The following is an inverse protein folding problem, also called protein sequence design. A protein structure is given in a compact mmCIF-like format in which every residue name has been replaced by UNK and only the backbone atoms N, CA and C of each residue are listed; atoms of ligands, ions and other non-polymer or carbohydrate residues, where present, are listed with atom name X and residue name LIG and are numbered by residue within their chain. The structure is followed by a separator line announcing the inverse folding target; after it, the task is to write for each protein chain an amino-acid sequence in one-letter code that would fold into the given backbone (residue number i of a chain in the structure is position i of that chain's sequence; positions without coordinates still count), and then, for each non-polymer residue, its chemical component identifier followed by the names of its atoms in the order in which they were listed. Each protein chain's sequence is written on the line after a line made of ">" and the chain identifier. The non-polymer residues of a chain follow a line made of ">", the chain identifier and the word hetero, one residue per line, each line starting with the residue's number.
data_IF_670360155691
#
_entry.id   IF_670360155691
#
_cell.length_a   1.000
_cell.length_b   1.000
_cell.length_c   1.000
_cell.angle_alpha   90.00
_cell.angle_beta   90.00
_cell.angle_gamma   90.00
#
_symmetry.space_group_name_H-M   'P 1'
#
loop_
_entity.id
_entity.type
_entity.pdbx_description
1 polymer ?
#
# COMPACT_ATOMS: atom_id res chain seq x y z
N UNK A 1 4.40 0.19 -30.86
CA UNK A 1 4.09 -1.45 -31.45
C UNK A 1 2.96 -1.64 -30.44
N UNK A 2 1.61 -2.14 -30.79
CA UNK A 2 0.56 -2.63 -30.13
C UNK A 2 0.63 -3.79 -29.22
N UNK A 3 0.09 -4.01 -28.40
CA UNK A 3 -0.06 -5.52 -27.64
C UNK A 3 -0.38 -6.85 -29.09
N UNK A 4 -0.94 -6.72 -29.66
CA UNK A 4 -0.71 -7.63 -30.72
C UNK A 4 0.38 -8.09 -31.46
N UNK A 5 0.77 -6.39 -31.45
CA UNK A 5 1.98 -6.84 -32.67
C UNK A 5 3.38 -7.35 -31.51
N UNK A 6 3.74 -7.12 -30.43
CA UNK A 6 4.30 -7.85 -29.30
C UNK A 6 3.56 -9.31 -29.16
N UNK A 7 2.96 -9.59 -28.95
CA UNK A 7 2.09 -11.27 -29.00
C UNK A 7 2.99 -11.81 -30.39
N UNK A 8 2.76 -11.32 -31.65
CA UNK A 8 3.02 -12.07 -33.03
C UNK A 8 4.57 -12.15 -32.62
N UNK A 9 5.48 -11.00 -32.23
CA UNK A 9 7.05 -10.97 -32.17
C UNK A 9 6.99 -12.32 -31.44
N UNK A 10 6.49 -12.15 -30.28
CA UNK A 10 7.10 -13.19 -28.98
C UNK A 10 7.14 -14.78 -29.67
N UNK A 11 5.89 -14.56 -30.07
CA UNK A 11 5.62 -16.50 -30.74
C UNK A 11 6.65 -16.45 -32.23
N UNK A 12 7.29 -15.39 -32.38
CA UNK A 12 8.07 -15.96 -33.71
C UNK A 12 9.90 -15.84 -32.69
N UNK A 13 10.28 -16.04 -31.58
CA UNK A 13 11.30 -15.98 -31.04
C UNK A 13 11.01 -17.64 -30.63
N UNK A 14 12.47 -17.94 -30.93
CA UNK A 14 13.01 -19.26 -29.76
C UNK A 14 13.22 -18.91 -27.81
N UNK A 15 13.66 -20.32 -27.75
CA UNK A 15 13.49 -20.26 -26.43
C UNK A 15 14.60 -19.45 -25.71
N UNK A 16 16.15 -19.85 -26.01
CA UNK A 16 16.82 -19.12 -25.60
C UNK A 16 16.76 -17.48 -26.34
N UNK A 17 16.09 -16.89 -27.26
CA UNK A 17 15.83 -15.24 -27.19
C UNK A 17 14.93 -15.24 -26.50
N UNK A 18 13.82 -15.73 -25.99
CA UNK A 18 12.80 -15.70 -25.35
C UNK A 18 13.75 -15.35 -23.18
N UNK A 19 13.98 -16.72 -23.05
CA UNK A 19 15.05 -16.15 -21.99
C UNK A 19 15.99 -15.24 -22.14
N UNK A 20 16.52 -14.81 -23.27
CA UNK A 20 17.98 -13.22 -23.42
C UNK A 20 16.94 -12.16 -23.30
N UNK A 21 15.80 -12.23 -23.47
CA UNK A 21 14.69 -10.91 -23.73
C UNK A 21 14.18 -11.03 -21.63
N UNK A 22 13.80 -12.22 -21.42
CA UNK A 22 13.64 -12.08 -19.92
C UNK A 22 15.04 -11.43 -19.04
N UNK A 23 15.89 -11.76 -19.11
CA UNK A 23 16.95 -11.11 -18.80
C UNK A 23 17.40 -10.01 -18.64
N UNK A 24 17.67 -9.95 -20.07
CA UNK A 24 17.69 -7.89 -20.43
C UNK A 24 16.60 -7.16 -19.76
N UNK A 25 15.48 -7.50 -19.13
CA UNK A 25 14.14 -6.91 -18.62
C UNK A 25 14.96 -6.85 -17.02
N UNK A 26 14.99 -7.70 -16.85
CA UNK A 26 15.57 -8.24 -15.25
C UNK A 26 16.30 -7.19 -15.29
N UNK A 27 17.30 -7.65 -15.76
CA UNK A 27 18.91 -6.42 -15.51
C UNK A 27 18.94 -4.58 -15.59
N UNK A 28 17.73 -4.93 -16.81
CA UNK A 28 17.68 -2.79 -16.86
C UNK A 28 16.50 -2.21 -16.17
N UNK A 29 15.61 -3.04 -15.71
CA UNK A 29 14.27 -2.36 -15.27
C UNK A 29 14.44 -2.93 -13.97
N UNK A 30 14.46 -1.76 -12.45
CA UNK A 30 14.23 -1.64 -11.40
C UNK A 30 12.98 -2.18 -11.04
N UNK A 31 11.90 -2.35 -11.56
CA UNK A 31 10.42 -2.60 -11.19
C UNK A 31 10.29 -4.24 -11.67
N UNK A 32 10.66 -4.73 -13.04
CA UNK A 32 11.03 -6.17 -13.34
C UNK A 32 11.69 -6.83 -12.05
N UNK A 33 12.94 -6.25 -11.86
CA UNK A 33 13.75 -7.09 -10.91
C UNK A 33 13.03 -7.62 -9.45
N UNK A 34 12.09 -6.52 -8.99
CA UNK A 34 11.69 -6.46 -7.88
C UNK A 34 10.47 -7.29 -7.82
N UNK A 35 9.91 -7.15 -8.71
CA UNK A 35 9.09 -8.32 -8.89
C UNK A 35 9.40 -9.57 -9.04
N UNK A 36 10.51 -10.22 -10.01
CA UNK A 36 11.08 -11.39 -10.02
C UNK A 36 11.40 -11.56 -8.55
N UNK A 37 12.33 -11.44 -7.73
CA UNK A 37 13.05 -11.25 -6.72
C UNK A 37 12.09 -11.45 -5.41
N UNK A 38 10.70 -10.96 -5.43
CA UNK A 38 9.31 -11.03 -5.03
C UNK A 38 8.84 -12.43 -4.74
N UNK A 39 8.52 -12.96 -6.38
CA UNK A 39 7.92 -13.98 -6.78
C UNK A 39 9.22 -15.37 -6.29
N UNK A 40 10.30 -14.94 -6.46
CA UNK A 40 10.99 -16.47 -6.07
C UNK A 40 11.57 -16.44 -4.38
N UNK A 41 11.11 -15.43 -3.64
CA UNK A 41 11.47 -15.07 -2.72
C UNK A 41 10.62 -14.12 -1.32
N UNK A 42 9.09 -15.05 -1.98
CA UNK A 42 8.10 -13.87 -1.04
C UNK A 42 8.54 -13.67 0.64
N UNK A 43 9.01 -12.18 1.03
CA UNK A 43 8.77 -12.41 2.34
C UNK A 43 7.98 -10.89 2.76
N UNK A 44 6.71 -11.11 2.59
CA UNK A 44 5.84 -10.13 2.70
C UNK A 44 5.78 -9.77 4.16
N UNK A 45 6.06 -10.72 4.96
CA UNK A 45 6.08 -10.11 6.93
C UNK A 45 7.16 -8.97 6.82
N UNK A 46 8.09 -9.74 6.53
CA UNK A 46 9.37 -8.16 6.33
C UNK A 46 9.09 -6.68 5.67
N UNK A 47 8.30 -7.31 4.13
CA UNK A 47 7.91 -5.87 3.28
C UNK A 47 6.73 -5.21 4.24
N UNK A 48 5.79 -5.26 5.04
CA UNK A 48 5.07 -4.94 5.28
C UNK A 48 5.46 -4.59 6.98
N UNK A 49 6.44 -5.27 7.83
CA UNK A 49 7.22 -4.42 8.74
C UNK A 49 7.71 -2.83 8.16
N UNK A 50 8.45 -3.14 7.24
CA UNK A 50 9.14 -2.24 6.49
C UNK A 50 8.34 -0.87 5.92
N UNK A 51 6.86 -1.36 5.84
CA UNK A 51 6.49 -0.28 5.13
C UNK A 51 5.60 0.31 6.54
N UNK A 52 5.55 -0.21 7.59
CA UNK A 52 4.77 0.28 8.81
C UNK A 52 5.79 1.06 9.49
N UNK A 53 6.79 0.55 9.63
CA UNK A 53 7.79 1.44 10.49
C UNK A 53 8.18 2.75 9.59
N UNK A 54 8.03 3.17 8.43
CA UNK A 54 7.81 3.99 7.38
C UNK A 54 6.92 4.83 7.39
N UNK A 55 5.91 4.22 7.76
CA UNK A 55 4.46 4.95 7.64
C UNK A 55 4.36 5.40 9.19
N UNK A 56 4.86 5.02 10.14
CA UNK A 56 4.69 5.01 11.86
C UNK A 56 5.79 6.25 11.96
N UNK A 57 6.90 6.25 11.25
CA UNK A 57 7.74 7.48 11.40
C UNK A 57 7.13 8.87 10.50
N UNK A 58 6.22 8.83 9.99
CA UNK A 58 4.95 9.91 9.34
C UNK A 58 4.26 10.58 10.76
N UNK A 59 3.96 9.78 11.35
CA UNK A 59 3.01 10.26 12.48
C UNK A 59 4.05 10.05 13.53
N UNK A 60 4.79 9.55 14.17
CA UNK A 60 5.85 9.33 15.28
C UNK A 60 7.13 9.62 14.74
N UNK A 61 7.80 10.33 14.53
CA UNK A 61 8.94 10.27 13.84
C UNK A 61 9.98 10.44 14.80
N UNK A 62 11.30 9.15 14.61
CA UNK A 62 12.47 9.24 15.39
C UNK A 62 13.30 9.88 14.99
N UNK A 63 14.55 10.39 16.67
CA UNK A 63 15.64 10.70 16.43
C UNK A 63 15.93 12.45 15.44
N UNK A 64 16.59 12.74 14.91
CA UNK A 64 17.14 14.09 14.37
C UNK A 64 15.76 14.62 13.36
N UNK A 65 15.01 14.35 13.22
CA UNK A 65 13.39 14.59 13.03
C UNK A 65 12.17 14.41 13.79
N UNK A 66 12.18 15.82 14.37
CA UNK A 66 11.17 15.89 15.66
C UNK A 66 9.54 16.02 14.99
N UNK A 67 9.61 16.30 13.92
CA UNK A 67 8.35 17.15 13.91
C UNK A 67 7.45 15.84 12.64
N UNK A 68 6.24 15.56 13.30
CA UNK A 68 5.54 14.97 12.68
C UNK A 68 5.03 15.21 11.12
N UNK A 69 4.98 14.91 9.86
CA UNK A 69 4.22 15.22 8.41
C UNK A 69 3.46 14.85 7.97
N UNK A 70 2.74 13.24 8.48
CA UNK A 70 1.34 13.31 7.97
C UNK A 70 0.72 12.83 6.49
N UNK A 71 2.05 12.38 6.08
CA UNK A 71 2.27 12.45 4.62
C UNK A 71 1.16 11.06 4.75
N UNK A 72 -0.02 11.34 3.99
CA UNK A 72 -0.66 10.20 3.08
C UNK A 72 0.34 9.47 2.02
N UNK A 73 0.98 10.38 1.28
CA UNK A 73 1.66 9.46 0.27
C UNK A 73 2.83 8.81 0.37
N UNK A 74 2.95 9.02 1.89
CA UNK A 74 3.99 7.72 2.09
C UNK A 74 3.15 6.22 2.06
N UNK A 75 2.08 6.24 2.76
CA UNK A 75 1.53 4.69 2.89
C UNK A 75 0.75 4.60 1.28
N UNK A 76 0.24 5.21 0.70
CA UNK A 76 -0.32 5.29 -0.84
C UNK A 76 1.00 4.45 -2.02
N UNK A 77 2.25 5.08 -1.65
CA UNK A 77 2.99 4.63 -1.87
C UNK A 77 3.74 2.96 -2.12
N UNK A 78 3.10 2.78 -0.80
CA UNK A 78 3.62 1.24 -0.14
C UNK A 78 2.43 0.27 -0.57
N UNK A 79 1.29 1.20 -0.27
CA UNK A 79 -0.14 0.27 -0.67
C UNK A 79 0.12 -0.35 -2.74
N UNK A 80 0.20 1.00 -3.34
CA UNK A 80 0.70 0.87 -5.16
C UNK A 80 1.85 -0.47 -5.07
N UNK A 81 2.86 -0.20 -4.31
CA UNK A 81 3.85 -0.94 -4.94
C UNK A 81 3.58 -2.57 -4.20
N UNK A 82 2.62 -2.76 -3.01
CA UNK A 82 2.21 -4.01 -2.94
C UNK A 82 1.01 -4.53 -3.80
N UNK A 83 0.61 -3.82 -4.21
CA UNK A 83 -0.89 -4.51 -5.19
C UNK A 83 0.12 -4.27 -6.84
N UNK A 84 1.36 -3.94 -6.99
CA UNK A 84 2.06 -4.41 -8.04
C UNK A 84 2.54 -5.30 -8.06
N UNK A 85 3.38 -5.86 -6.50
CA UNK A 85 3.85 -7.00 -6.42
C UNK A 85 3.13 -8.39 -6.31
N UNK A 86 1.79 -8.02 -6.08
CA UNK A 86 0.60 -9.18 -6.08
C UNK A 86 0.65 -9.65 -4.68
N UNK A 87 1.18 -9.06 -3.67
CA UNK A 87 0.92 -9.70 -2.33
C UNK A 87 -0.05 -9.88 -2.10
N UNK A 88 -0.22 -11.00 -0.73
CA UNK A 88 -1.55 -11.60 -0.43
C UNK A 88 -2.51 -10.02 0.07
N UNK A 89 -3.77 -9.93 -0.45
CA UNK A 89 -4.56 -9.24 -0.11
C UNK A 89 -5.39 -8.77 1.29
N UNK A 90 -5.05 -9.40 1.89
CA UNK A 90 -4.87 -9.64 3.75
C UNK A 90 -3.83 -8.62 3.98
N UNK A 91 -2.48 -8.82 3.65
CA UNK A 91 -1.43 -7.86 4.05
C UNK A 91 -2.04 -6.58 3.55
N UNK A 92 -1.95 -6.54 1.95
CA UNK A 92 -2.67 -4.96 1.32
C UNK A 92 -3.89 -4.62 2.97
N UNK A 93 -4.81 -5.16 2.66
CA UNK A 93 -5.67 -4.52 3.54
C UNK A 93 -5.13 -4.32 4.91
N UNK A 94 -4.50 -4.93 5.72
CA UNK A 94 -4.03 -4.61 7.07
C UNK A 94 -3.04 -3.25 6.76
N UNK A 95 -2.34 -3.23 6.08
CA UNK A 95 -1.59 -2.07 5.96
C UNK A 95 -2.45 -0.53 5.39
N UNK A 96 -3.20 -1.12 4.96
CA UNK A 96 -4.93 0.39 4.46
C UNK A 96 -5.03 0.75 5.59
N UNK A 97 -5.63 -0.42 6.44
CA UNK A 97 -6.56 -0.23 7.82
C UNK A 97 -5.15 0.67 9.05
N UNK A 98 -4.03 0.12 9.09
CA UNK A 98 -3.27 0.27 10.14
C UNK A 98 -2.81 1.63 9.92
N UNK A 99 -2.62 2.35 8.61
CA UNK A 99 -2.57 3.66 8.38
C UNK A 99 -3.38 4.58 9.23
N UNK A 100 -5.01 4.18 9.36
CA UNK A 100 -5.95 5.49 9.62
C UNK A 100 -5.96 4.83 11.12
N UNK A 101 -5.75 3.95 11.85
CA UNK A 101 -5.72 3.85 12.77
C UNK A 101 -4.40 4.20 13.72
N UNK A 102 -3.41 4.56 13.08
CA UNK A 102 -2.49 5.25 13.40
C UNK A 102 -2.69 6.84 13.38
N UNK A 103 -3.28 7.36 12.27
CA UNK A 103 -3.74 8.76 12.30
C UNK A 103 -4.21 9.17 12.90
N UNK A 104 -5.89 8.44 13.65
CA UNK A 104 -6.89 8.21 14.80
C UNK A 104 -5.59 8.41 15.90
N UNK A 105 -5.25 7.65 16.16
CA UNK A 105 -4.51 7.26 17.33
C UNK A 105 -2.97 8.76 17.13
N UNK A 106 -2.62 9.19 16.31
CA UNK A 106 -1.80 10.44 16.36
C UNK A 106 -2.68 11.57 17.06
N UNK A 107 -3.69 11.64 16.24
CA UNK A 107 -4.85 12.77 16.42
C UNK A 107 -5.70 13.10 18.04
N UNK A 108 -5.66 11.88 18.50
CA UNK A 108 -6.28 11.87 20.10
C UNK A 108 -5.63 12.90 21.11
N UNK A 109 -4.02 13.05 20.58
CA UNK A 109 -3.44 13.57 21.40
C UNK A 109 -2.66 15.07 21.08
N UNK A 110 -3.02 15.33 19.68
CA UNK A 110 -2.73 16.69 18.95
C UNK A 110 -3.51 16.90 18.10
N UNK A 111 -3.67 17.97 18.18
CA UNK A 111 -4.48 19.29 16.53
C UNK A 111 -3.92 18.69 15.00
N UNK A 112 -4.83 18.53 14.90
CA UNK A 112 -4.34 18.71 13.06
C UNK A 112 -5.15 19.64 12.29
N UNK A 113 -4.50 19.80 10.97
CA UNK A 113 -5.19 20.44 9.85
C UNK A 113 -6.52 19.70 9.05
N UNK A 114 -7.36 20.76 8.54
CA UNK A 114 -8.92 19.89 8.05
C UNK A 114 -8.45 19.26 6.82
N UNK A 115 -7.65 19.29 6.09
CA UNK A 115 -7.00 18.61 5.45
C UNK A 115 -6.72 16.87 5.57
N UNK A 116 -6.24 17.23 6.89
CA UNK A 116 -5.83 15.71 7.50
C UNK A 116 -6.94 14.66 7.54
N UNK A 117 -8.14 15.02 7.67
CA UNK A 117 -9.46 14.47 8.01
C UNK A 117 -9.84 14.12 6.61
N UNK A 118 -9.94 14.93 5.70
CA UNK A 118 -10.31 14.87 3.94
C UNK A 118 -9.06 13.63 3.62
N UNK A 119 -8.01 13.43 3.94
CA UNK A 119 -7.24 12.68 3.63
C UNK A 119 -7.99 11.25 4.04
N UNK A 120 -8.28 11.14 5.53
CA UNK A 120 -8.10 9.93 6.39
C UNK A 120 -9.35 9.23 5.63
N UNK A 121 -10.47 10.17 5.30
CA UNK A 121 -11.79 9.83 5.07
C UNK A 121 -11.60 9.01 3.37
N UNK A 122 -10.81 9.46 2.66
CA UNK A 122 -10.16 9.43 1.16
C UNK A 122 -9.16 7.79 1.54
N UNK A 123 -8.88 7.67 2.69
CA UNK A 123 -7.81 6.15 2.97
C UNK A 123 -8.95 5.08 3.25
N UNK A 124 -10.04 5.49 3.99
CA UNK A 124 -10.96 4.65 4.31
C UNK A 124 -11.68 4.25 3.27
N UNK A 125 -12.56 5.23 2.28
CA UNK A 125 -13.11 4.81 1.51
C UNK A 125 -12.32 3.51 0.21
N UNK A 126 -11.05 3.95 0.04
CA UNK A 126 -9.97 3.07 -0.67
C UNK A 126 -10.37 1.93 -0.18
N UNK A 127 -9.76 1.72 1.19
CA UNK A 127 -9.61 0.54 1.80
C UNK A 127 -10.74 -0.34 2.04
N UNK A 128 -12.20 0.70 1.94
CA UNK A 128 -13.62 -0.13 2.07
C UNK A 128 -13.83 -1.01 0.92
N UNK A 129 -13.56 0.02 0.09
CA UNK A 129 -13.43 -0.38 -1.70
C UNK A 129 -12.81 -1.78 -2.40
N UNK A 130 -11.41 -1.66 -1.35
CA UNK A 130 -10.44 -2.60 -1.58
C UNK A 130 -11.00 -4.60 -1.15
N UNK A 131 -11.15 -3.62 0.24
CA UNK A 131 -11.53 -5.28 0.74
C UNK A 131 -12.70 -5.36 0.30
N UNK A 132 -13.86 -4.74 0.00
CA UNK A 132 -14.71 -5.45 -1.30
C UNK A 132 -14.62 -5.77 -2.06
N UNK A 133 -13.62 -5.70 -3.16
CA UNK A 133 -12.84 -5.83 -4.26
C UNK A 133 -12.46 -7.51 -4.56
N UNK A 134 -11.92 -7.63 -2.88
CA UNK A 134 -11.30 -8.32 -2.86
C UNK A 134 -12.18 -9.57 -2.41
N UNK A 135 -13.28 -9.32 -1.95
CA UNK A 135 -14.28 -10.49 -1.30
C UNK A 135 -13.46 -10.66 0.89
N UNK A 136 -12.79 -9.48 0.98
CA UNK A 136 -12.31 -9.68 2.05
C UNK A 136 -12.70 -9.09 3.23
N UNK A 137 -13.93 -8.26 2.91
CA UNK A 137 -14.33 -7.04 4.11
C UNK A 137 -14.50 -7.72 5.13
N UNK A 138 -15.41 -8.95 5.56
CA UNK A 138 -15.66 -9.81 7.10
C UNK A 138 -14.57 -9.29 7.88
N UNK A 139 -12.81 -9.67 7.31
CA UNK A 139 -12.07 -10.15 8.07
C UNK A 139 -11.68 -8.48 8.30
N UNK A 140 -12.18 -7.54 8.13
CA UNK A 140 -11.84 -5.81 8.46
C UNK A 140 -12.66 -5.44 9.03
N UNK A 141 -13.98 -5.99 8.95
CA UNK A 141 -15.32 -5.61 9.13
C UNK A 141 -15.40 -4.91 10.74
N UNK A 142 -14.44 -5.43 11.98
CA UNK A 142 -14.75 -4.91 13.36
C UNK A 142 -13.43 -3.80 13.20
N UNK A 143 -12.53 -3.62 12.22
CA UNK A 143 -11.79 -2.71 12.50
C UNK A 143 -12.05 -1.33 11.40
N UNK A 144 -12.96 -1.59 10.28
CA UNK A 144 -13.83 -0.84 9.90
C UNK A 144 -14.52 0.34 10.97
N UNK A 145 -15.60 -0.71 11.87
CA UNK A 145 -16.67 -0.16 12.31
C UNK A 145 -15.43 0.51 13.77
N UNK A 146 -14.87 0.13 14.11
CA UNK A 146 -13.92 0.87 15.42
C UNK A 146 -13.45 2.57 14.66
N UNK A 147 -12.75 2.04 13.40
CA UNK A 147 -12.26 3.24 12.95
C UNK A 147 -13.88 4.65 12.46
N UNK A 148 -15.01 3.91 12.33
CA UNK A 148 -16.01 4.89 12.30
C UNK A 148 -16.24 5.50 13.21
N UNK A 149 -16.67 4.33 14.85
CA UNK A 149 -16.67 4.76 16.38
C UNK A 149 -15.56 5.85 16.57
N UNK A 150 -14.20 5.80 16.60
CA UNK A 150 -13.36 6.85 16.51
C UNK A 150 -12.81 7.95 16.12
N UNK A 151 -13.75 7.82 14.92
CA UNK A 151 -13.77 9.44 14.40
C UNK A 151 -15.37 9.91 14.79
N UNK A 152 -16.37 9.42 15.42
CA UNK A 152 -17.35 9.76 15.98
C UNK A 152 -16.82 10.60 17.20
N UNK A 153 -15.86 9.73 18.11
CA UNK A 153 -15.85 10.26 19.37
C UNK A 153 -14.76 11.52 19.35
N UNK A 154 -14.16 11.83 18.01
CA UNK A 154 -13.23 12.61 18.23
C UNK A 154 -13.45 13.72 17.72
N UNK A 155 -15.09 13.53 17.38
CA UNK A 155 -15.51 14.92 16.42
C UNK A 155 -15.04 14.99 15.59
N UNK A 156 -14.97 14.43 14.32
CA UNK A 156 -13.78 14.19 12.61
C UNK A 156 -15.43 15.19 12.12
N UNK A 157 -15.28 16.39 11.54
CA UNK A 157 -16.40 17.08 10.86
C UNK A 157 -16.86 16.52 9.41
N UNK A 158 -15.57 15.54 8.93
CA UNK A 158 -16.45 13.84 7.53
C UNK A 158 -16.68 12.86 8.44
N UNK A 159 -16.69 12.50 9.56
CA UNK A 159 -17.39 11.11 9.69
C UNK A 159 -18.43 10.64 9.08
#
# INVERSE_FOLDING_TARGET
>A
MSKRALKKYLEELTKEQLEGQCMDLYLRFKEVKTYYNFVFNPDEKKLLEEAKVKISQEYYPTGKRRRAKMRRSVAQKFIKHFIQLQVDPMIIGDLMFFNIELAQTFRSHRSVQDSFYTSMLRSFEQAMQYTNDQGIYFDFKARAELICKTAEEQEWFNQ
#
